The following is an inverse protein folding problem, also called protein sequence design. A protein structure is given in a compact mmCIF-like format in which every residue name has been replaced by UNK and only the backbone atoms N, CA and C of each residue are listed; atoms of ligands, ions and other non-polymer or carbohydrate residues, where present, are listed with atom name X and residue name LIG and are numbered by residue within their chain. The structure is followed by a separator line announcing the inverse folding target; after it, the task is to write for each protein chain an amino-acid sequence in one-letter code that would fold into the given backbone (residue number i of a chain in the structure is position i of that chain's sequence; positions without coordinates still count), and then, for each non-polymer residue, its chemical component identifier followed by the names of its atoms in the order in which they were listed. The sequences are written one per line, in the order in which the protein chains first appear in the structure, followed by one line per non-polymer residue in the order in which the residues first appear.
data_IF_695318423040
#
_entry.id   IF_695318423040
#
_cell.length_a   1.000
_cell.length_b   1.000
_cell.length_c   1.000
_cell.angle_alpha   90.00
_cell.angle_beta   90.00
_cell.angle_gamma   90.00
#
_symmetry.space_group_name_H-M   'P 1'
#
loop_
_entity.id
_entity.type
_entity.pdbx_description
1 polymer ?
#
# COMPACT_ATOMS: atom_id res chain seq x y z
N UNK A 1 -24.96 -2.49 -10.17
CA UNK A 1 -24.70 -2.70 -8.98
C UNK A 1 -25.54 -2.16 -8.25
N UNK A 2 -24.94 -1.71 -6.90
CA UNK A 2 -25.69 -1.60 -6.32
C UNK A 2 -25.12 -0.78 -5.73
N UNK A 3 -25.45 0.20 -5.16
CA UNK A 3 -25.29 1.28 -4.81
C UNK A 3 -25.34 1.21 -3.38
N UNK A 4 -25.92 0.16 -2.44
CA UNK A 4 -25.29 0.44 -1.80
C UNK A 4 -23.76 0.45 -0.81
N UNK A 5 -23.09 0.12 -1.60
CA UNK A 5 -21.84 0.10 -1.46
C UNK A 5 -21.47 1.69 -1.39
N UNK A 6 -21.83 2.45 -1.52
CA UNK A 6 -21.82 3.75 -1.75
C UNK A 6 -20.53 4.11 -0.66
N UNK A 7 -21.16 3.96 0.62
CA UNK A 7 -20.69 4.79 1.34
C UNK A 7 -19.84 3.97 2.45
N UNK A 8 -19.80 2.81 2.80
CA UNK A 8 -18.79 1.94 3.24
C UNK A 8 -18.12 1.02 2.60
N UNK A 9 -19.02 0.36 1.37
CA UNK A 9 -18.32 -0.55 0.82
C UNK A 9 -18.85 -1.81 1.21
N UNK A 10 -18.75 -2.81 0.79
CA UNK A 10 -18.49 -4.22 1.22
C UNK A 10 -17.46 -4.91 2.45
N UNK A 11 -17.88 -6.38 2.75
CA UNK A 11 -16.78 -7.03 2.94
C UNK A 11 -15.54 -7.29 1.97
N UNK A 12 -16.41 -7.54 1.11
CA UNK A 12 -15.78 -7.77 -0.42
C UNK A 12 -14.33 -6.66 -0.65
N UNK A 13 -15.09 -5.59 -0.47
CA UNK A 13 -14.26 -4.64 -0.95
C UNK A 13 -13.53 -3.98 0.46
N UNK A 14 -13.60 -4.63 1.47
CA UNK A 14 -12.51 -4.22 2.52
C UNK A 14 -12.02 -5.15 2.54
N UNK A 15 -11.80 -6.46 2.05
CA UNK A 15 -11.14 -7.82 2.29
C UNK A 15 -9.94 -7.49 0.74
N UNK A 16 -10.47 -6.61 -0.37
CA UNK A 16 -9.98 -6.28 -1.18
C UNK A 16 -8.51 -5.23 -1.00
N UNK A 17 -9.49 -3.94 -0.47
CA UNK A 17 -8.28 -3.15 -0.08
C UNK A 17 -7.39 -3.45 1.06
N UNK A 18 -7.61 -4.51 2.25
CA UNK A 18 -6.43 -5.42 2.99
C UNK A 18 -5.26 -6.00 1.95
N UNK A 19 -6.28 -6.75 1.15
CA UNK A 19 -4.73 -7.24 0.20
C UNK A 19 -4.06 -6.45 -0.17
N UNK A 20 -4.62 -5.36 -0.85
CA UNK A 20 -3.68 -4.55 -1.22
C UNK A 20 -2.64 -4.02 -0.72
N UNK A 21 -3.38 -3.34 0.38
CA UNK A 21 -2.53 -3.07 1.44
C UNK A 21 -1.09 -3.80 1.91
N UNK A 22 -1.32 -5.18 2.29
CA UNK A 22 -0.37 -6.35 2.71
C UNK A 22 0.59 -6.55 1.11
N UNK A 23 0.10 -6.34 0.16
CA UNK A 23 0.96 -6.55 -0.95
C UNK A 23 1.93 -5.59 -1.43
N UNK A 24 1.03 -4.32 -0.93
CA UNK A 24 2.07 -2.66 -1.46
C UNK A 24 3.76 -3.15 0.21
N UNK A 25 2.98 -3.30 1.51
CA UNK A 25 3.95 -3.40 2.31
C UNK A 25 4.96 -4.64 1.44
N UNK A 26 4.13 -5.62 1.56
CA UNK A 26 5.43 -6.90 0.68
C UNK A 26 6.40 -5.73 0.00
N UNK A 27 6.21 -5.69 -1.32
CA UNK A 27 6.79 -5.43 -2.43
C UNK A 27 7.47 -4.09 -1.88
N UNK A 28 7.01 -2.58 -1.29
CA UNK A 28 8.02 -1.98 -0.47
C UNK A 28 8.93 -2.56 0.36
N UNK A 29 8.72 -3.11 0.58
CA UNK A 29 9.95 -4.38 1.70
C UNK A 29 10.78 -4.83 0.34
N UNK A 30 10.52 -5.36 -0.20
CA UNK A 30 11.67 -6.15 -1.45
C UNK A 30 12.44 -4.82 -1.65
N UNK A 31 11.65 -3.63 -1.91
CA UNK A 31 12.58 -2.83 -2.77
C UNK A 31 13.65 -2.53 -1.79
N UNK A 32 13.53 -2.34 -0.61
CA UNK A 32 14.20 -1.72 0.72
C UNK A 32 15.50 -3.19 0.36
N UNK A 33 15.23 -4.17 0.58
CA UNK A 33 16.51 -5.08 0.29
C UNK A 33 17.48 -4.93 -0.63
N UNK A 34 16.18 -4.15 -2.10
CA UNK A 34 17.22 -4.53 -3.42
C UNK A 34 18.36 -2.88 -3.06
N UNK A 35 17.50 -2.01 -2.68
CA UNK A 35 18.43 -0.30 -2.32
C UNK A 35 19.78 -1.28 -1.63
N UNK A 36 19.37 -1.95 0.05
CA UNK A 36 20.75 -2.24 0.52
C UNK A 36 21.52 -2.94 -0.20
N UNK A 37 21.46 -4.22 -1.61
CA UNK A 37 22.48 -4.47 -1.56
C UNK A 37 22.75 -4.30 -2.67
N UNK A 38 22.44 -2.98 -3.44
CA UNK A 38 22.69 -2.34 -4.48
C UNK A 38 24.08 -1.75 -4.41
N UNK A 39 25.13 -1.90 -4.94
CA UNK A 39 26.32 -1.05 -5.71
C UNK A 39 26.10 -0.02 -6.33
N UNK A 40 25.36 0.15 -7.24
CA UNK A 40 25.01 0.63 -8.39
C UNK A 40 24.25 1.96 -8.06
N UNK A 41 24.74 3.67 -7.69
CA UNK A 41 24.02 4.53 -6.95
C UNK A 41 22.96 4.90 -8.27
N UNK A 42 23.02 4.60 -9.80
CA UNK A 42 21.90 4.79 -10.06
C UNK A 42 20.52 4.11 -9.83
N UNK A 43 21.25 2.69 -9.87
CA UNK A 43 20.41 1.25 -9.61
C UNK A 43 19.96 1.84 -8.54
N UNK A 44 20.20 2.04 -7.13
CA UNK A 44 19.55 2.65 -5.67
C UNK A 44 18.29 3.37 -5.98
N UNK A 45 18.88 4.55 -6.34
CA UNK A 45 18.35 5.79 -6.85
C UNK A 45 16.60 5.46 -7.73
N UNK A 46 16.65 4.48 -8.12
CA UNK A 46 15.71 4.30 -8.82
C UNK A 46 14.69 3.39 -8.55
N UNK A 47 14.94 2.70 -7.91
CA UNK A 47 14.14 1.50 -6.42
C UNK A 47 14.15 2.88 -5.50
N UNK A 48 14.29 3.33 -4.31
CA UNK A 48 14.16 4.37 -3.91
C UNK A 48 12.99 5.26 -4.38
N UNK A 49 13.10 5.70 -5.63
CA UNK A 49 12.17 6.60 -6.43
C UNK A 49 10.50 5.35 -6.08
N UNK A 50 10.70 4.26 -6.64
CA UNK A 50 9.88 3.24 -6.89
C UNK A 50 9.03 2.87 -5.73
N UNK A 51 10.10 2.72 -4.54
CA UNK A 51 9.52 2.47 -3.53
C UNK A 51 8.68 3.81 -2.34
N UNK A 52 9.25 5.20 -3.05
CA UNK A 52 8.55 6.09 -2.26
C UNK A 52 6.94 5.79 -3.15
N UNK A 53 6.98 5.81 -4.28
CA UNK A 53 5.48 5.58 -4.96
C UNK A 53 4.78 4.28 -4.50
N UNK A 54 5.24 3.55 -3.89
CA UNK A 54 4.53 2.04 -3.76
C UNK A 54 3.81 2.47 -1.74
N UNK A 55 4.93 3.40 -1.31
CA UNK A 55 4.63 3.74 -0.26
C UNK A 55 3.52 4.71 0.09
N UNK A 56 3.21 5.84 -1.08
CA UNK A 56 2.36 6.68 -1.61
C UNK A 56 1.22 6.00 -1.91
N UNK A 57 1.36 4.55 -2.81
CA UNK A 57 0.32 3.86 -2.87
C UNK A 57 -0.48 3.39 -1.54
N UNK A 58 0.31 2.68 -0.91
CA UNK A 58 -0.08 2.06 0.94
C UNK A 58 -0.77 3.15 1.41
N UNK A 59 -0.75 4.94 1.64
CA UNK A 59 -1.25 5.75 2.37
C UNK A 59 -2.79 5.64 1.49
N UNK A 60 -2.45 5.67 0.15
CA UNK A 60 -4.29 5.87 -0.60
C UNK A 60 -4.85 4.87 0.13
N UNK A 61 -4.46 3.27 -0.05
CA UNK A 61 -5.33 2.18 0.21
C UNK A 61 -5.45 2.82 1.97
N UNK A 62 -4.84 2.83 2.69
CA UNK A 62 -4.68 3.19 4.34
C UNK A 62 -5.50 3.72 4.41
N UNK A 63 -5.67 5.66 4.20
CA UNK A 63 -6.56 6.33 4.35
C UNK A 63 -8.34 5.66 3.65
N UNK A 64 -8.25 4.98 2.43
CA UNK A 64 -9.77 4.79 1.99
C UNK A 64 -10.14 3.98 3.28
N UNK A 65 -9.21 2.74 3.75
CA UNK A 65 -9.77 1.69 5.07
C UNK A 65 -10.09 2.54 6.18
N UNK A 66 -9.28 3.25 6.56
CA UNK A 66 -9.72 4.23 7.96
C UNK A 66 -10.54 4.85 7.77
N UNK A 67 -11.04 5.65 6.73
CA UNK A 67 -12.05 6.90 6.33
C UNK A 67 -13.33 5.52 6.27
N UNK A 68 -13.02 4.36 6.12
CA UNK A 68 -14.25 3.59 6.56
C UNK A 68 -14.35 2.87 8.06
N UNK A 69 -13.68 3.02 8.44
CA UNK A 69 -13.25 1.98 9.63
C UNK A 69 -13.22 0.64 9.76
N UNK A 70 -12.36 0.58 8.32
CA UNK A 70 -11.69 -0.60 8.31
C UNK A 70 -10.52 -1.63 8.79
N UNK A 71 -9.39 -0.08 9.19
CA UNK A 71 -8.35 -0.66 9.76
C UNK A 71 -7.95 0.99 10.68
N UNK A 72 -7.24 0.42 11.58
CA UNK A 72 -6.93 1.48 12.43
C UNK A 72 -5.85 1.43 12.65
N UNK A 73 -4.74 1.94 12.86
CA UNK A 73 -3.15 1.69 13.03
C UNK A 73 -2.95 1.76 14.67
N UNK A 74 -2.31 1.02 14.89
CA UNK A 74 -1.62 1.18 16.46
C UNK A 74 -0.54 1.94 16.34
N UNK A 75 -0.83 2.74 17.38
CA UNK A 75 -0.30 3.80 17.90
C UNK A 75 0.78 3.88 19.48
#
# INVERSE_FOLDING_TARGET
MNTQQTMAGTTADKDTLHDMLMTEKYVSSTYEIAIMESANESVRNAFRHIQDEEQQHAKMIFDAMNKRGWYTPKT
#
